data_IF_020801258973
#
_entry.id   IF_020801258973
#
_cell.length_a   1.000
_cell.length_b   1.000
_cell.length_c   1.000
_cell.angle_alpha   90.00
_cell.angle_beta   90.00
_cell.angle_gamma   90.00
#
_symmetry.space_group_name_H-M   'P 1'
#
loop_
_entity.id
_entity.type
_entity.pdbx_description
1 polymer ?
#
# COMPACT_ATOMS: atom_id res chain seq x y z
N UNK A 1 -1.67 1.52 -21.77
CA UNK A 1 -0.79 2.18 -20.80
C UNK A 1 -0.86 2.46 -19.50
N UNK A 2 -2.17 1.62 -19.09
CA UNK A 2 -2.74 1.43 -17.36
C UNK A 2 -1.38 0.74 -16.64
N UNK A 3 -1.17 -1.21 -16.96
CA UNK A 3 -1.11 -1.99 -16.29
C UNK A 3 0.66 -2.42 -17.38
N UNK A 4 1.44 -1.54 -17.73
CA UNK A 4 2.65 -1.24 -18.45
C UNK A 4 3.89 -0.62 -17.37
N UNK A 5 5.15 -1.16 -17.28
CA UNK A 5 6.08 -0.66 -16.09
C UNK A 5 6.46 0.61 -16.41
N UNK A 6 6.45 1.67 -15.08
CA UNK A 6 6.56 3.12 -15.24
C UNK A 6 8.15 3.56 -15.73
N UNK A 7 7.41 4.12 -17.10
CA UNK A 7 9.07 4.74 -17.37
C UNK A 7 9.55 5.50 -16.87
N UNK A 8 10.71 5.83 -16.04
CA UNK A 8 11.15 6.39 -14.89
C UNK A 8 12.77 6.43 -15.02
N UNK A 9 13.31 7.49 -14.99
CA UNK A 9 14.50 7.70 -14.76
C UNK A 9 15.05 7.13 -13.75
N UNK A 10 14.28 6.84 -12.62
CA UNK A 10 14.97 6.01 -11.30
C UNK A 10 14.13 4.53 -11.08
N UNK A 11 13.97 4.31 -12.54
CA UNK A 11 13.77 2.35 -12.84
C UNK A 11 14.44 2.15 -13.78
N UNK A 12 15.56 1.33 -13.71
CA UNK A 12 16.36 1.12 -14.77
C UNK A 12 16.12 -0.36 -15.32
N UNK A 13 15.44 -1.74 -14.20
CA UNK A 13 15.43 -2.57 -14.89
C UNK A 13 14.00 -2.87 -15.05
N UNK A 14 13.30 -3.78 -15.84
CA UNK A 14 12.11 -3.88 -15.79
C UNK A 14 11.28 -4.94 -14.69
N UNK A 15 10.27 -4.19 -14.45
CA UNK A 15 9.67 -4.71 -13.13
C UNK A 15 10.50 -3.98 -11.85
N UNK A 16 11.43 -2.79 -11.49
CA UNK A 16 12.17 -2.12 -10.45
C UNK A 16 11.11 -1.59 -10.01
N UNK A 17 11.08 -1.26 -9.05
CA UNK A 17 9.85 -0.56 -7.80
C UNK A 17 10.89 -0.02 -6.65
N UNK A 18 10.10 1.15 -6.10
CA UNK A 18 10.94 1.67 -4.98
C UNK A 18 10.01 1.43 -3.70
N UNK A 19 8.60 1.18 -3.72
CA UNK A 19 7.69 1.22 -3.07
C UNK A 19 7.13 -1.14 -3.01
N UNK A 20 7.07 -0.92 -1.67
CA UNK A 20 6.35 -2.52 -1.60
C UNK A 20 5.39 -2.19 -0.69
N UNK A 21 4.36 -3.25 -1.42
CA UNK A 21 3.03 -3.23 -1.13
C UNK A 21 1.96 -3.98 0.20
N UNK A 22 1.99 -3.39 1.32
CA UNK A 22 1.45 -4.20 2.90
C UNK A 22 0.12 -3.87 2.69
N UNK A 23 -0.66 -5.25 3.14
CA UNK A 23 -2.43 -4.71 3.01
C UNK A 23 -2.55 -4.94 4.29
N UNK A 24 -3.75 -4.62 4.94
CA UNK A 24 -4.57 -4.75 6.00
C UNK A 24 -6.48 -5.44 5.28
N UNK A 25 -5.79 -6.64 4.99
CA UNK A 25 -7.61 -7.47 3.86
C UNK A 25 -8.28 -7.71 5.62
N UNK A 26 -9.72 -7.12 5.78
CA UNK A 26 -11.14 -6.98 6.56
C UNK A 26 -11.84 -7.93 5.76
N UNK A 27 -12.14 -7.49 4.51
CA UNK A 27 -13.26 -8.24 4.27
C UNK A 27 -13.54 -8.67 2.58
N UNK A 28 -12.71 -9.53 2.42
CA UNK A 28 -12.30 -9.80 0.75
C UNK A 28 -12.87 -11.43 0.49
N UNK A 29 -13.64 -11.50 -0.61
CA UNK A 29 -14.18 -12.84 -1.11
C UNK A 29 -12.58 -13.64 -1.74
N UNK A 30 -12.75 -15.26 -1.23
CA UNK A 30 -11.66 -15.78 -1.34
C UNK A 30 -9.95 -15.38 -0.60
N UNK A 31 -10.22 -14.84 0.23
CA UNK A 31 -8.93 -14.34 0.93
C UNK A 31 -9.42 -14.04 2.50
N UNK A 32 -8.49 -14.16 3.49
CA UNK A 32 -8.78 -14.48 5.12
C UNK A 32 -8.37 -12.73 5.39
N UNK A 33 -9.09 -12.36 6.67
CA UNK A 33 -8.78 -11.18 7.19
C UNK A 33 -7.35 -11.67 7.78
N UNK A 34 -6.60 -10.35 7.98
CA UNK A 34 -5.22 -10.34 8.09
C UNK A 34 -4.15 -9.30 7.00
N UNK A 35 -3.02 -9.39 8.11
CA UNK A 35 -1.76 -8.36 7.41
C UNK A 35 -0.94 -9.39 6.50
N UNK A 36 -0.86 -8.65 5.10
CA UNK A 36 -0.28 -9.58 4.18
C UNK A 36 1.35 -8.99 3.34
N UNK A 37 2.00 -9.06 2.69
CA UNK A 37 3.11 -8.69 1.86
C UNK A 37 2.33 -8.84 0.76
N UNK A 38 2.25 -8.19 -0.18
CA UNK A 38 2.05 -8.33 -2.09
C UNK A 38 3.78 -8.80 -2.26
N UNK A 39 3.69 -9.92 -2.66
CA UNK A 39 4.99 -10.29 -3.43
C UNK A 39 4.62 -10.36 -5.07
N UNK A 40 5.13 -8.99 -5.75
CA UNK A 40 4.95 -8.77 -7.06
C UNK A 40 5.89 -9.89 -7.61
N UNK A 41 6.79 -10.11 -7.19
CA UNK A 41 7.04 -11.03 -8.19
C UNK A 41 6.83 -12.65 -8.83
N UNK A 42 6.08 -13.17 -7.44
CA UNK A 42 5.39 -14.32 -7.78
C UNK A 42 3.76 -13.86 -7.79
N UNK A 43 3.22 -12.44 -7.79
CA UNK A 43 2.15 -12.20 -8.25
C UNK A 43 1.16 -12.74 -7.03
N UNK A 44 1.51 -13.20 -5.62
CA UNK A 44 0.62 -13.40 -4.17
C UNK A 44 0.98 -12.56 -3.44
N UNK A 45 0.07 -13.21 -2.39
CA UNK A 45 -0.05 -12.35 -0.85
C UNK A 45 0.69 -13.63 -0.10
N UNK A 46 1.47 -13.19 0.73
CA UNK A 46 2.36 -13.88 1.65
C UNK A 46 1.67 -13.36 3.06
N UNK A 47 0.95 -14.41 3.46
CA UNK A 47 -0.07 -13.84 4.83
C UNK A 47 1.50 -14.01 5.95
N UNK A 48 1.39 -12.52 6.69
CA UNK A 48 2.41 -11.64 7.62
C UNK A 48 1.51 -12.14 9.26
N UNK A 49 0.09 -11.80 8.90
CA UNK A 49 -0.51 -11.89 10.50
C UNK A 49 -2.18 -12.92 10.20
N UNK A 50 -2.36 -13.85 10.74
CA UNK A 50 -3.46 -13.79 10.61
C UNK A 50 -4.22 -12.95 11.76
N UNK A 51 -5.80 -12.74 11.56
CA UNK A 51 -6.69 -11.66 12.29
C UNK A 51 -7.23 -10.64 12.07
N UNK A 52 -8.81 -10.48 12.90
CA UNK A 52 -9.07 -8.98 12.04
C UNK A 52 -8.22 -7.57 12.94
N UNK A 53 -8.10 -7.08 11.78
CA UNK A 53 -7.22 -5.90 12.18
C UNK A 53 -8.06 -4.59 11.91
N UNK A 54 -9.51 -4.69 11.44
CA UNK A 54 -10.04 -3.97 11.47
C UNK A 54 -9.65 -2.29 12.62
N UNK A 55 -9.79 -2.29 13.96
CA UNK A 55 -9.33 -1.06 14.62
C UNK A 55 -8.09 -0.78 14.52
N UNK A 56 -7.22 -2.14 14.54
CA UNK A 56 -5.53 -1.40 14.36
C UNK A 56 -5.45 -0.48 12.97
N UNK A 57 -6.01 -1.17 11.70
CA UNK A 57 -6.71 0.06 10.57
C UNK A 57 -6.49 1.27 10.94
N UNK A 58 -8.11 1.07 11.56
CA UNK A 58 -8.59 2.66 11.82
C UNK A 58 -7.50 3.47 12.76
N UNK A 59 -6.92 2.48 13.69
CA UNK A 59 -5.90 3.26 14.26
C UNK A 59 -4.90 4.06 13.54
N UNK A 60 -4.18 3.59 13.07
CA UNK A 60 -3.07 3.38 11.78
C UNK A 60 -3.15 4.45 11.11
N UNK A 61 -4.18 4.45 10.10
CA UNK A 61 -4.63 5.22 9.26
C UNK A 61 -5.28 6.89 10.67
N UNK A 62 -4.71 7.13 11.22
CA UNK A 62 -5.12 8.08 12.48
C UNK A 62 -6.57 8.53 13.07
N UNK A 63 -6.99 7.19 13.16
CA UNK A 63 -7.98 7.05 14.04
C UNK A 63 -9.38 7.16 13.20
N UNK A 64 -9.00 7.48 11.89
CA UNK A 64 -10.35 7.36 11.38
C UNK A 64 -11.08 5.99 11.01
N UNK A 65 -12.38 6.10 10.47
CA UNK A 65 -13.36 4.95 10.85
C UNK A 65 -12.72 4.34 9.31
N UNK A 66 -12.80 5.32 8.10
CA UNK A 66 -12.41 4.99 6.92
C UNK A 66 -11.77 3.71 6.87
N UNK A 67 -10.56 3.44 7.36
CA UNK A 67 -9.75 2.12 7.08
C UNK A 67 -10.81 1.05 8.02
N UNK A 68 -10.96 1.26 8.95
CA UNK A 68 -11.60 0.00 9.47
C UNK A 68 -12.74 -0.22 9.27
N UNK A 69 -13.35 0.16 8.39
CA UNK A 69 -14.85 -0.17 7.21
C UNK A 69 -14.11 -0.76 5.99
N UNK A 70 -13.19 -0.26 5.78
CA UNK A 70 -12.48 -1.01 4.23
C UNK A 70 -12.53 -2.56 3.69
N UNK A 71 -12.88 -2.45 3.33
CA UNK A 71 -12.51 -4.14 2.61
C UNK A 71 -10.61 -4.39 2.53
N UNK A 72 -9.94 -3.77 2.23
CA UNK A 72 -8.70 -3.92 1.87
C UNK A 72 -8.32 -2.39 2.22
N UNK A 73 -6.88 -2.46 2.75
CA UNK A 73 -6.03 -1.48 2.84
C UNK A 73 -4.82 -1.85 2.62
N UNK A 74 -4.27 -0.66 1.79
CA UNK A 74 -2.71 -0.94 1.11
C UNK A 74 -1.52 0.75 1.37
N UNK A 75 -1.18 -0.50 2.11
CA UNK A 75 0.22 0.77 2.74
C UNK A 75 1.12 0.54 2.01
N UNK A 76 2.12 1.46 1.61
CA UNK A 76 3.29 1.52 0.14
C UNK A 76 4.19 1.98 1.24
N UNK A 77 5.55 1.07 1.21
CA UNK A 77 6.46 1.26 2.18
C UNK A 77 7.74 1.46 1.87
N UNK A 78 8.67 1.86 1.95
CA UNK A 78 9.98 2.04 1.19
C UNK A 78 11.26 2.28 1.95
N UNK A 79 12.41 1.40 1.31
CA UNK A 79 13.73 1.85 1.74
C UNK A 79 14.40 2.57 1.54
N UNK A 80 13.53 4.04 2.54
CA UNK A 80 14.46 5.22 2.27
C UNK A 80 15.52 5.00 2.51
N UNK A 81 16.78 4.20 3.01
CA UNK A 81 17.87 4.71 3.03
C UNK A 81 18.74 4.20 1.70
N UNK A 82 18.44 2.86 1.72
CA UNK A 82 19.06 2.57 0.38
C UNK A 82 18.48 3.09 -1.04
N UNK A 83 17.50 3.57 -0.63
CA UNK A 83 16.57 5.02 -1.89
C UNK A 83 17.64 6.23 -1.98
N UNK A 84 17.86 6.71 -0.98
CA UNK A 84 18.61 7.73 -0.59
C UNK A 84 20.11 8.00 -0.72
N UNK A 85 20.71 7.14 -0.38
CA UNK A 85 21.97 5.98 -0.62
C UNK A 85 22.33 6.01 -2.69
N UNK A 86 21.95 5.39 -2.97
CA UNK A 86 21.03 5.66 -4.45
C UNK A 86 20.79 6.66 -5.68
N UNK A 87 20.15 7.32 -4.96
CA UNK A 87 19.57 8.72 -5.64
C UNK A 87 19.81 9.53 -4.68
N UNK A 88 20.65 10.35 -3.60
CA UNK A 88 20.32 11.29 -2.52
C UNK A 88 19.28 11.74 -2.92
N UNK A 89 18.87 13.36 -2.23
CA UNK A 89 17.94 13.95 -2.14
C UNK A 89 16.70 13.82 -3.25
N UNK A 90 16.58 13.23 -4.47
CA UNK A 90 16.04 13.46 -4.82
C UNK A 90 15.06 11.64 -5.15
N UNK A 91 15.49 11.02 -4.36
CA UNK A 91 15.31 9.87 -3.95
C UNK A 91 13.54 9.92 -3.17
N UNK A 92 13.77 10.45 -1.98
CA UNK A 92 12.65 10.63 -1.83
C UNK A 92 11.23 11.38 -2.37
N UNK A 93 11.33 11.95 -3.07
CA UNK A 93 10.51 12.72 -4.38
C UNK A 93 10.12 11.45 -5.44
N UNK A 94 11.11 10.85 -5.73
CA UNK A 94 11.07 9.92 -6.76
C UNK A 94 9.89 8.45 -5.97
N UNK A 95 10.29 8.41 -5.00
CA UNK A 95 9.47 7.35 -4.07
C UNK A 95 8.13 8.15 -4.08
N UNK A 96 8.27 8.60 -3.70
CA UNK A 96 6.32 9.16 -3.43
C UNK A 96 5.87 9.92 -4.91
N UNK A 97 5.91 10.26 -6.20
CA UNK A 97 6.15 9.91 -7.06
C UNK A 97 5.81 8.87 -7.74
N UNK A 98 5.98 7.32 -7.27
CA UNK A 98 5.90 6.45 -7.69
C UNK A 98 4.81 5.73 -7.06
N UNK A 99 4.47 6.22 -5.68
CA UNK A 99 3.68 5.95 -5.11
C UNK A 99 2.35 6.35 -5.00
N UNK A 100 2.16 7.41 -6.01
CA UNK A 100 1.39 7.87 -6.40
C UNK A 100 0.91 7.88 -7.58
N UNK A 101 1.18 7.68 -8.33
CA UNK A 101 1.19 6.85 -9.65
C UNK A 101 0.74 5.35 -9.34
N UNK A 102 1.36 4.49 -8.41
CA UNK A 102 0.16 3.86 -8.03
C UNK A 102 -0.49 3.12 -7.90
N UNK A 103 -0.63 4.43 -6.70
CA UNK A 103 -1.86 4.76 -5.98
C UNK A 103 -3.01 4.99 -6.95
N UNK A 104 -3.11 6.10 -8.12
CA UNK A 104 -3.69 6.68 -9.21
C UNK A 104 -4.37 5.33 -9.83
N UNK A 105 -3.21 4.65 -10.33
CA UNK A 105 -3.66 3.14 -11.16
C UNK A 105 -4.74 2.02 -9.67
N UNK A 106 -4.46 1.93 -8.77
CA UNK A 106 -5.11 1.29 -7.49
C UNK A 106 -6.75 2.01 -7.81
N UNK A 107 -6.73 3.70 -7.47
CA UNK A 107 -8.25 4.43 -8.01
C UNK A 107 -8.74 3.96 -9.13
N UNK A 108 -8.18 4.18 -10.32
CA UNK A 108 -8.82 4.13 -11.93
C UNK A 108 -9.23 2.83 -11.53
N UNK A 109 -8.48 1.59 -11.23
CA UNK A 109 -8.78 0.50 -11.10
C UNK A 109 -9.90 -0.28 -10.16
N UNK A 110 -10.31 0.29 -9.05
CA UNK A 110 -11.07 0.13 -7.90
C UNK A 110 -12.53 0.92 -8.63
N UNK A 111 -12.50 2.05 -9.51
CA UNK A 111 -13.39 2.46 -10.12
C UNK A 111 -14.02 1.96 -11.13
N UNK A 112 -13.15 1.49 -11.78
CA UNK A 112 -13.53 0.46 -13.11
C UNK A 112 -14.11 -0.94 -12.78
N UNK A 113 -14.03 -1.20 -11.43
CA UNK A 113 -14.48 -2.28 -10.77
C UNK A 113 -15.85 -2.04 -10.19
N UNK A 114 -16.34 -0.58 -10.33
CA UNK A 114 -17.69 -0.16 -9.23
C UNK A 114 -17.10 0.02 -7.75
N UNK A 115 -15.96 -0.01 -7.32
CA UNK A 115 -15.74 -0.11 -6.12
C UNK A 115 -15.09 1.42 -5.37
N UNK A 116 -15.15 1.77 -4.45
CA UNK A 116 -14.58 3.03 -3.70
C UNK A 116 -13.22 2.99 -3.65
N UNK A 117 -11.91 3.62 -3.38
CA UNK A 117 -10.83 4.07 -3.72
C UNK A 117 -10.68 5.72 -2.81
N UNK A 118 -9.84 5.42 -1.74
CA UNK A 118 -9.25 6.87 -1.11
C UNK A 118 -7.91 6.84 -0.39
N UNK A 119 -7.27 7.94 -0.89
CA UNK A 119 -5.99 7.92 0.23
C UNK A 119 -5.95 8.62 1.16
N UNK A 120 -5.11 8.08 2.14
CA UNK A 120 -5.23 8.92 3.39
C UNK A 120 -3.99 9.12 4.53
N UNK A 121 -4.20 9.59 5.08
CA UNK A 121 -2.91 9.66 6.24
C UNK A 121 -2.66 8.60 7.37
N UNK A 122 -1.68 8.21 7.72
CA UNK A 122 -1.55 7.55 8.43
C UNK A 122 -0.50 7.90 9.58
N UNK A 123 -0.29 6.72 10.71
CA UNK A 123 1.06 7.19 11.78
C UNK A 123 1.95 6.45 11.49
N UNK A 124 3.04 6.80 10.98
CA UNK A 124 4.29 6.30 10.06
C UNK A 124 5.26 5.21 10.64
N UNK A 125 5.41 5.20 11.89
CA UNK A 125 6.28 4.52 12.83
C UNK A 125 5.48 3.23 13.15
N UNK A 126 4.25 3.19 13.45
CA UNK A 126 3.35 2.40 13.62
C UNK A 126 2.60 1.52 12.61
N UNK A 127 2.89 2.03 11.43
CA UNK A 127 2.87 1.48 10.22
C UNK A 127 4.00 -0.11 10.10
N UNK A 128 5.08 0.55 10.25
CA UNK A 128 6.20 -0.17 10.26
C UNK A 128 5.95 -1.09 11.48
N UNK A 129 5.90 -0.51 12.92
CA UNK A 129 5.93 -1.47 13.54
C UNK A 129 4.90 -2.55 13.67
N UNK A 130 3.44 -2.04 13.36
CA UNK A 130 2.42 -3.39 12.51
C UNK A 130 2.92 -4.40 11.59
N UNK A 131 3.69 -4.12 10.67
CA UNK A 131 4.13 -5.24 9.62
C UNK A 131 5.07 -5.71 9.85
N UNK A 132 5.95 -5.18 11.70
CA UNK A 132 7.33 -5.92 11.67
C UNK A 132 7.29 -7.22 12.27
N UNK A 133 8.45 -7.99 12.14
CA UNK A 133 9.70 -7.72 11.22
C UNK A 133 9.63 -7.21 9.66
N UNK A 134 8.85 -8.13 8.94
CA UNK A 134 9.10 -7.45 7.76
C UNK A 134 8.97 -6.48 7.06
N UNK A 135 8.22 -5.34 7.53
CA UNK A 135 8.92 -3.70 7.33
C UNK A 135 9.90 -2.52 8.18
N UNK A 136 10.71 -4.15 8.83
CA UNK A 136 11.66 -3.08 9.91
C UNK A 136 12.78 -2.22 8.56
N UNK A 137 13.40 -1.54 8.90
CA UNK A 137 14.11 -1.02 8.00
C UNK A 137 13.56 0.28 7.05
N UNK A 138 12.30 0.21 6.82
CA UNK A 138 11.26 0.34 5.66
C UNK A 138 10.75 2.02 6.55
N UNK A 139 9.94 3.20 5.43
CA UNK A 139 9.29 4.15 6.13
C UNK A 139 8.20 3.77 5.27
N UNK A 140 6.84 3.95 6.00
CA UNK A 140 5.76 4.51 5.41
C UNK A 140 5.64 5.30 4.80
N UNK A 141 4.99 5.37 3.35
CA UNK A 141 5.10 6.60 2.14
C UNK A 141 3.28 6.64 2.00
N UNK A 142 2.31 5.76 1.50
CA UNK A 142 0.96 6.58 1.25
C UNK A 142 0.13 5.17 1.62
N UNK A 143 -1.09 5.76 1.86
CA UNK A 143 -1.90 4.43 2.41
C UNK A 143 -3.32 4.70 1.24
N UNK A 144 -3.69 3.83 0.71
CA UNK A 144 -4.91 3.41 -0.17
C UNK A 144 -5.87 2.95 0.63
N UNK A 145 -6.76 3.12 1.16
CA UNK A 145 -8.06 2.35 1.29
C UNK A 145 -9.12 2.02 0.47
N UNK A 146 -9.61 0.63 0.25
CA UNK A 146 -10.52 -0.15 -0.76
C UNK A 146 -11.83 -0.35 -0.29
N UNK A 147 -12.86 -0.30 -0.88
CA UNK A 147 -13.83 -0.85 -0.55
C UNK A 147 -15.28 -0.70 -1.50
N UNK A 148 -16.46 -1.38 -1.05
CA UNK A 148 -17.84 -0.71 -1.45
C UNK A 148 -18.09 0.72 -1.29
N UNK A 149 -17.95 1.36 -2.19
CA UNK A 149 -18.80 2.84 -1.66
C UNK A 149 -20.15 2.89 -1.06
N UNK A 150 -20.57 3.50 -0.22
CA UNK A 150 -21.44 3.98 0.59
C UNK A 150 -23.01 4.53 -0.06
N UNK A 151 -22.27 4.96 -1.09
CA UNK A 151 -23.16 5.29 -2.86
C UNK A 151 -23.88 4.61 -3.08
N UNK A 152 -23.38 3.35 -3.77
CA UNK A 152 -23.65 2.27 -4.30
C UNK A 152 -24.30 1.06 -3.72
N UNK A 153 -26.03 1.69 -3.56
CA UNK A 153 -26.69 0.11 -2.67
C UNK A 153 -26.83 -0.49 -4.10
#
# INVERSE_FOLDING_TARGET
>A
MATGDLPADFLHDPGEQLNNLYLVVNNVEGISPGAYFYDRQTGSLQLLKAGNFRGNAGYLGLEQELPADASVDVFFLADLHDILERFGNRGYRAVQLEAGILGGRLYLSAYAQRLGATGLTFYDDDVVRFFSPHAKGKSAIFLVALGKSALQK
#
